data_IF_186576098839
#
_entry.id   IF_186576098839
#
_cell.length_a   1.000
_cell.length_b   1.000
_cell.length_c   1.000
_cell.angle_alpha   90.00
_cell.angle_beta   90.00
_cell.angle_gamma   90.00
#
_symmetry.space_group_name_H-M   'P 1'
#
loop_
_entity.id
_entity.type
_entity.pdbx_description
1 polymer ?
2 polymer ?
3 water ?
#
# COMPACT_ATOMS: atom_id res chain seq x y z
N UNK A 4 4.47 0.48 -17.58
CA UNK A 4 4.04 -0.96 -17.68
C UNK A 4 2.54 -1.03 -17.76
N UNK A 5 1.93 -1.56 -16.72
CA UNK A 5 0.45 -1.62 -16.60
C UNK A 5 -0.16 -0.23 -16.48
N UNK A 6 -1.41 -0.02 -16.85
CA UNK A 6 -2.10 1.24 -16.87
C UNK A 6 -2.03 2.13 -15.66
N UNK A 7 -2.06 1.57 -14.48
CA UNK A 7 -2.01 2.26 -13.21
C UNK A 7 -0.69 2.96 -12.97
N UNK A 8 0.39 2.43 -13.50
CA UNK A 8 1.76 2.96 -13.47
C UNK A 8 1.82 4.30 -14.24
N UNK A 9 1.23 4.31 -15.44
CA UNK A 9 1.15 5.48 -16.31
C UNK A 9 0.26 6.57 -15.72
N UNK A 10 -0.87 6.16 -15.22
CA UNK A 10 -1.92 6.88 -14.56
C UNK A 10 -1.41 7.76 -13.41
N UNK A 11 -0.54 7.21 -12.60
CA UNK A 11 0.08 7.89 -11.46
C UNK A 11 1.26 8.74 -11.81
N UNK A 12 1.72 8.69 -13.07
CA UNK A 12 2.82 9.38 -13.67
C UNK A 12 4.19 8.92 -13.31
N UNK A 13 4.33 7.64 -12.93
CA UNK A 13 5.49 6.87 -12.61
C UNK A 13 6.57 6.84 -13.63
N UNK A 14 6.28 6.55 -14.89
CA UNK A 14 7.26 6.51 -15.99
C UNK A 14 8.12 7.71 -16.14
N UNK A 15 7.57 8.91 -15.90
CA UNK A 15 8.31 10.17 -15.95
C UNK A 15 9.48 10.24 -15.02
N UNK A 16 9.40 9.52 -13.91
CA UNK A 16 10.45 9.45 -12.91
C UNK A 16 11.46 8.38 -13.22
N UNK A 17 10.99 7.27 -13.77
CA UNK A 17 11.85 6.15 -14.23
C UNK A 17 12.90 6.62 -15.25
N UNK A 18 12.48 7.44 -16.20
CA UNK A 18 13.29 8.02 -17.24
C UNK A 18 14.37 8.97 -16.80
N UNK A 19 14.07 9.76 -15.82
CA UNK A 19 14.89 10.74 -15.11
C UNK A 19 15.95 10.10 -14.22
N UNK A 20 15.79 8.84 -13.92
CA UNK A 20 16.62 8.04 -13.08
C UNK A 20 16.08 7.75 -11.72
N UNK A 21 14.77 7.82 -11.52
CA UNK A 21 14.21 7.57 -10.15
C UNK A 21 13.30 6.40 -10.15
N UNK A 22 13.81 5.34 -9.52
CA UNK A 22 13.16 4.02 -9.50
C UNK A 22 12.95 3.43 -8.16
N UNK A 23 13.19 4.18 -7.08
CA UNK A 23 13.04 3.75 -5.70
C UNK A 23 14.24 3.04 -5.15
N UNK A 24 15.42 3.30 -5.60
CA UNK A 24 16.66 2.62 -5.18
C UNK A 24 17.07 3.00 -3.78
N UNK A 25 17.38 1.99 -2.99
CA UNK A 25 17.79 2.13 -1.60
C UNK A 25 16.65 2.41 -0.63
N UNK A 26 15.42 2.14 -1.05
CA UNK A 26 14.19 2.30 -0.30
C UNK A 26 13.71 0.86 0.06
N UNK A 27 13.45 0.68 1.30
CA UNK A 27 12.97 -0.46 2.03
C UNK A 27 11.47 -0.34 2.27
N UNK A 28 10.72 -1.23 1.63
CA UNK A 28 9.27 -1.29 1.60
C UNK A 28 8.85 -2.67 2.13
N UNK A 29 8.06 -2.62 3.20
CA UNK A 29 7.49 -3.80 3.79
C UNK A 29 6.03 -3.94 3.32
N UNK A 30 5.78 -5.18 2.88
CA UNK A 30 4.43 -5.58 2.42
C UNK A 30 3.89 -6.47 3.54
N UNK A 31 3.00 -5.84 4.29
CA UNK A 31 2.29 -6.49 5.45
C UNK A 31 1.03 -7.07 4.84
N UNK A 32 1.16 -8.35 4.49
CA UNK A 32 0.14 -9.12 3.73
C UNK A 32 0.29 -10.62 3.97
N UNK A 33 -0.22 -11.47 3.10
CA UNK A 33 -0.22 -12.93 3.12
C UNK A 33 1.06 -13.61 2.73
N UNK A 34 2.13 -12.89 2.69
CA UNK A 34 3.45 -13.25 2.24
C UNK A 34 3.59 -12.77 0.78
N UNK A 35 4.77 -13.08 0.29
CA UNK A 35 5.21 -12.81 -1.07
C UNK A 35 5.86 -14.18 -1.54
N UNK A 36 5.43 -14.53 -2.73
CA UNK A 36 6.03 -15.61 -3.52
C UNK A 36 7.34 -15.08 -4.16
N UNK A 37 8.39 -15.24 -3.37
CA UNK A 37 9.75 -14.89 -3.71
C UNK A 37 10.33 -15.69 -4.88
N UNK A 38 9.72 -16.82 -5.19
CA UNK A 38 10.08 -17.72 -6.28
C UNK A 38 9.76 -17.21 -7.65
N UNK A 39 8.90 -16.19 -7.70
CA UNK A 39 8.49 -15.49 -8.91
C UNK A 39 9.72 -14.76 -9.47
N UNK A 40 10.07 -15.15 -10.70
CA UNK A 40 11.22 -14.64 -11.44
C UNK A 40 11.43 -13.16 -11.45
N UNK A 41 10.32 -12.43 -11.52
CA UNK A 41 10.24 -11.00 -11.52
C UNK A 41 10.51 -10.42 -10.12
N UNK A 42 9.92 -10.99 -9.09
CA UNK A 42 10.03 -10.59 -7.74
C UNK A 42 11.36 -10.90 -7.06
N UNK A 43 11.92 -9.85 -6.54
CA UNK A 43 13.12 -9.78 -5.70
C UNK A 43 12.58 -9.36 -4.30
N UNK A 44 12.64 -10.33 -3.45
CA UNK A 44 12.20 -10.18 -2.03
C UNK A 44 13.51 -10.18 -1.24
N UNK A 45 13.85 -9.10 -0.60
CA UNK A 45 15.07 -8.91 0.18
C UNK A 45 15.11 -9.53 1.55
N UNK A 46 14.01 -9.83 2.16
CA UNK A 46 13.89 -10.40 3.48
C UNK A 46 12.44 -10.35 3.95
N UNK A 47 12.24 -10.69 5.23
CA UNK A 47 10.93 -10.69 5.85
C UNK A 47 10.83 -11.54 7.10
N UNK A 48 9.60 -11.78 7.51
CA UNK A 48 9.21 -12.49 8.72
C UNK A 48 7.72 -12.83 8.68
N UNK A 49 7.37 -13.90 9.33
CA UNK A 49 6.00 -14.35 9.49
C UNK A 49 5.63 -14.23 11.00
N UNK A 50 4.38 -13.82 11.19
CA UNK A 50 3.73 -13.68 12.48
C UNK A 50 2.51 -14.53 12.62
N UNK A 51 2.25 -15.36 11.62
CA UNK A 51 1.22 -16.37 11.45
C UNK A 51 1.87 -17.67 12.01
N UNK A 52 1.41 -18.04 13.21
CA UNK A 52 1.90 -19.21 13.93
C UNK A 52 1.80 -20.52 13.18
N UNK A 53 0.76 -20.68 12.37
CA UNK A 53 0.59 -21.85 11.54
C UNK A 53 1.31 -21.77 10.20
N UNK A 54 1.76 -20.61 9.78
CA UNK A 54 2.47 -20.38 8.51
C UNK A 54 3.78 -19.70 8.72
N UNK A 55 4.79 -20.52 8.93
CA UNK A 55 6.16 -20.16 9.24
C UNK A 55 6.95 -19.43 8.18
N UNK A 56 6.53 -19.59 6.93
CA UNK A 56 7.27 -19.05 5.80
C UNK A 56 6.62 -17.82 5.23
N UNK A 57 7.36 -16.72 5.35
CA UNK A 57 6.92 -15.42 4.80
C UNK A 57 6.95 -15.36 3.28
N UNK A 58 7.84 -16.16 2.73
CA UNK A 58 8.18 -16.31 1.32
C UNK A 58 7.30 -17.24 0.54
N UNK A 59 6.27 -17.75 1.19
CA UNK A 59 5.22 -18.58 0.67
C UNK A 59 3.89 -17.84 0.81
N UNK A 60 3.26 -17.67 -0.34
CA UNK A 60 1.96 -16.98 -0.42
C UNK A 60 0.87 -17.97 -0.80
N UNK A 61 0.19 -18.46 0.25
CA UNK A 61 -0.90 -19.43 0.08
C UNK A 61 -2.20 -18.82 -0.36
N UNK A 62 -2.28 -17.47 -0.38
CA UNK A 62 -3.49 -16.76 -0.77
C UNK A 62 -3.49 -16.28 -2.20
N UNK A 63 -2.51 -15.57 -2.64
CA UNK A 63 -2.12 -14.85 -3.78
C UNK A 63 -2.02 -13.33 -3.57
N UNK A 64 -2.68 -12.81 -2.54
CA UNK A 64 -2.81 -11.47 -2.09
C UNK A 64 -1.54 -10.68 -2.02
N UNK A 65 -0.62 -11.07 -1.15
CA UNK A 65 0.67 -10.48 -0.94
C UNK A 65 1.56 -10.44 -2.17
N UNK A 66 1.54 -11.45 -2.98
CA UNK A 66 2.34 -11.51 -4.24
C UNK A 66 1.86 -10.50 -5.24
N UNK A 67 0.55 -10.35 -5.39
CA UNK A 67 -0.06 -9.37 -6.28
C UNK A 67 0.28 -7.94 -5.84
N UNK A 68 0.19 -7.70 -4.55
CA UNK A 68 0.43 -6.43 -3.87
C UNK A 68 1.90 -6.05 -4.06
N UNK A 69 2.82 -6.96 -3.78
CA UNK A 69 4.26 -6.75 -3.95
C UNK A 69 4.66 -6.39 -5.38
N UNK A 70 4.01 -7.05 -6.34
CA UNK A 70 4.15 -6.87 -7.75
C UNK A 70 3.89 -5.43 -8.18
N UNK A 71 2.89 -4.84 -7.57
CA UNK A 71 2.45 -3.47 -7.76
C UNK A 71 3.46 -2.47 -7.28
N UNK A 72 4.07 -2.67 -6.15
CA UNK A 72 5.12 -1.85 -5.54
C UNK A 72 6.32 -1.78 -6.51
N UNK A 73 6.76 -2.93 -6.98
CA UNK A 73 7.80 -3.17 -7.90
C UNK A 73 7.63 -2.58 -9.27
N UNK A 74 6.41 -2.57 -9.80
CA UNK A 74 6.15 -1.90 -11.09
C UNK A 74 6.23 -0.41 -11.01
N UNK A 75 5.87 0.15 -9.83
CA UNK A 75 5.97 1.61 -9.57
C UNK A 75 7.43 1.91 -9.17
N UNK A 76 8.00 1.19 -8.25
CA UNK A 76 9.36 1.37 -7.75
C UNK A 76 10.15 0.11 -7.91
N UNK A 77 10.64 -0.09 -9.15
CA UNK A 77 11.41 -1.26 -9.54
C UNK A 77 12.70 -1.51 -8.86
N UNK A 78 13.43 -0.53 -8.39
CA UNK A 78 14.70 -0.69 -7.65
C UNK A 78 14.54 -0.75 -6.15
N UNK A 79 13.32 -0.74 -5.62
CA UNK A 79 13.05 -0.82 -4.17
C UNK A 79 13.29 -2.18 -3.57
N UNK A 80 13.75 -2.21 -2.32
CA UNK A 80 13.98 -3.41 -1.53
C UNK A 80 12.69 -3.81 -0.82
N UNK A 81 12.15 -4.92 -1.28
CA UNK A 81 10.89 -5.48 -0.82
C UNK A 81 11.10 -6.45 0.31
N UNK A 82 10.24 -6.32 1.31
CA UNK A 82 10.25 -7.12 2.54
C UNK A 82 8.88 -7.67 2.76
N UNK A 83 8.85 -8.99 2.95
CA UNK A 83 7.58 -9.71 3.13
C UNK A 83 7.31 -9.90 4.61
N UNK A 84 6.18 -9.32 4.99
CA UNK A 84 5.74 -9.39 6.43
C UNK A 84 4.46 -10.21 6.39
N UNK A 85 4.56 -11.47 6.78
CA UNK A 85 3.40 -12.37 6.76
C UNK A 85 2.59 -12.22 8.06
N UNK A 86 1.40 -11.65 7.83
CA UNK A 86 0.44 -11.33 8.90
C UNK A 86 -0.89 -12.03 8.68
N UNK A 87 -1.21 -12.28 7.41
CA UNK A 87 -2.40 -12.97 6.97
C UNK A 87 -2.03 -14.42 6.61
N UNK A 88 -3.01 -15.27 6.77
CA UNK A 88 -2.89 -16.72 6.41
C UNK A 88 -3.53 -16.93 5.04
N UNK A 89 -3.62 -18.21 4.67
CA UNK A 89 -4.17 -18.64 3.38
C UNK A 89 -5.56 -18.20 3.05
N UNK A 90 -6.36 -17.96 4.08
CA UNK A 90 -7.72 -17.48 4.04
C UNK A 90 -7.88 -16.00 3.78
N UNK A 91 -6.85 -15.19 3.95
CA UNK A 91 -6.88 -13.75 3.80
C UNK A 91 -7.13 -12.98 5.08
N UNK A 92 -7.42 -13.68 6.16
CA UNK A 92 -7.68 -13.15 7.47
C UNK A 92 -6.41 -13.22 8.33
N UNK A 93 -6.34 -12.31 9.28
CA UNK A 93 -5.27 -12.20 10.24
C UNK A 93 -5.69 -11.56 11.53
N UNK A 94 -4.96 -11.92 12.58
CA UNK A 94 -5.17 -11.35 13.90
C UNK A 94 -4.51 -9.97 14.00
N UNK A 95 -5.15 -9.11 14.79
CA UNK A 95 -4.66 -7.78 15.14
C UNK A 95 -3.30 -7.78 15.75
N UNK A 96 -3.01 -8.80 16.55
CA UNK A 96 -1.72 -9.03 17.18
C UNK A 96 -0.61 -9.36 16.18
N UNK A 97 -0.96 -10.15 15.19
CA UNK A 97 -0.07 -10.59 14.09
C UNK A 97 0.38 -9.38 13.28
N UNK A 98 -0.56 -8.52 12.97
CA UNK A 98 -0.51 -7.23 12.35
C UNK A 98 0.38 -6.29 13.17
N UNK A 99 0.13 -6.17 14.46
CA UNK A 99 0.94 -5.30 15.35
C UNK A 99 2.41 -5.72 15.30
N UNK A 100 2.64 -7.02 15.37
CA UNK A 100 3.96 -7.64 15.31
C UNK A 100 4.69 -7.31 14.02
N UNK A 101 3.97 -7.30 12.92
CA UNK A 101 4.37 -6.95 11.57
C UNK A 101 4.75 -5.49 11.44
N UNK A 102 4.02 -4.60 12.11
CA UNK A 102 4.30 -3.16 12.21
C UNK A 102 5.62 -2.98 12.99
N UNK A 103 5.77 -3.63 14.11
CA UNK A 103 6.87 -3.63 15.02
C UNK A 103 8.18 -4.11 14.46
N UNK A 104 8.11 -5.16 13.66
CA UNK A 104 9.17 -5.73 12.87
C UNK A 104 9.69 -4.66 11.88
N UNK A 105 8.81 -4.05 11.14
CA UNK A 105 9.09 -2.99 10.17
C UNK A 105 9.82 -1.82 10.75
N UNK A 106 9.47 -1.43 11.98
CA UNK A 106 10.07 -0.32 12.74
C UNK A 106 11.52 -0.73 13.07
N UNK A 107 11.64 -1.79 13.83
CA UNK A 107 12.87 -2.42 14.27
C UNK A 107 13.84 -2.75 13.16
N UNK A 108 13.29 -3.05 11.99
CA UNK A 108 14.01 -3.36 10.76
C UNK A 108 14.33 -2.25 9.84
N UNK A 109 14.10 -1.02 10.20
CA UNK A 109 14.38 0.21 9.52
C UNK A 109 13.70 0.37 8.19
N UNK A 110 12.45 -0.09 8.10
CA UNK A 110 11.63 0.08 6.89
C UNK A 110 11.33 1.58 6.65
N UNK A 111 11.36 1.96 5.40
CA UNK A 111 11.09 3.28 4.88
C UNK A 111 9.61 3.45 4.58
N UNK A 112 8.99 2.40 4.08
CA UNK A 112 7.57 2.37 3.70
C UNK A 112 6.99 1.05 4.23
N UNK A 113 5.77 1.17 4.74
CA UNK A 113 4.91 0.10 5.16
C UNK A 113 3.69 0.21 4.17
N UNK A 114 3.34 -0.96 3.72
CA UNK A 114 2.15 -1.15 2.89
C UNK A 114 1.25 -2.12 3.69
N UNK A 115 0.01 -1.68 3.85
CA UNK A 115 -1.03 -2.48 4.50
C UNK A 115 -2.25 -2.49 3.58
N UNK A 116 -2.28 -3.49 2.73
CA UNK A 116 -3.39 -3.74 1.75
C UNK A 116 -4.40 -4.66 2.41
N UNK A 117 -4.76 -4.29 3.64
CA UNK A 117 -5.59 -4.90 4.63
C UNK A 117 -6.41 -3.89 5.43
N UNK A 118 -7.51 -4.39 5.99
CA UNK A 118 -8.39 -3.58 6.84
C UNK A 118 -9.47 -4.38 7.52
N UNK A 119 -9.86 -3.90 8.69
CA UNK A 119 -10.91 -4.36 9.56
C UNK A 119 -11.92 -3.28 9.88
N UNK A 120 -13.08 -3.74 10.36
CA UNK A 120 -14.20 -2.84 10.70
C UNK A 120 -14.01 -2.10 12.00
N UNK A 121 -13.37 -2.73 12.95
CA UNK A 121 -13.10 -2.15 14.27
C UNK A 121 -11.65 -1.89 14.52
N UNK A 122 -11.36 -0.95 15.42
CA UNK A 122 -9.97 -0.62 15.75
C UNK A 122 -9.63 -1.09 17.14
N UNK A 123 -8.39 -0.81 17.51
CA UNK A 123 -7.87 -1.12 18.83
C UNK A 123 -6.85 -0.08 19.23
N UNK A 124 -6.66 0.07 20.55
CA UNK A 124 -5.68 1.04 21.08
C UNK A 124 -4.24 0.64 20.69
N UNK A 125 -3.98 -0.65 20.72
CA UNK A 125 -2.79 -1.36 20.34
C UNK A 125 -2.49 -1.20 18.86
N UNK A 126 -3.53 -1.21 18.01
CA UNK A 126 -3.44 -0.91 16.62
C UNK A 126 -2.96 0.51 16.33
N UNK A 127 -3.66 1.49 16.93
CA UNK A 127 -3.32 2.89 16.81
C UNK A 127 -1.96 3.21 17.37
N UNK A 128 -1.58 2.64 18.51
CA UNK A 128 -0.24 2.88 19.12
C UNK A 128 0.89 2.47 18.17
N UNK A 129 0.77 1.31 17.56
CA UNK A 129 1.60 0.69 16.58
C UNK A 129 1.81 1.49 15.32
N UNK A 130 0.77 1.95 14.67
CA UNK A 130 0.76 2.80 13.49
C UNK A 130 1.36 4.18 13.78
N UNK A 131 0.91 4.79 14.85
CA UNK A 131 1.38 6.06 15.38
C UNK A 131 2.86 6.01 15.74
N UNK A 132 3.31 4.87 16.20
CA UNK A 132 4.72 4.57 16.54
C UNK A 132 5.54 4.47 15.27
N UNK A 133 5.00 3.89 14.19
CA UNK A 133 5.67 3.81 12.89
C UNK A 133 5.95 5.16 12.31
N UNK A 134 4.97 6.07 12.44
CA UNK A 134 5.02 7.46 12.07
C UNK A 134 6.06 8.20 12.91
N UNK A 135 6.06 8.02 14.23
CA UNK A 135 7.06 8.67 15.09
C UNK A 135 8.50 8.29 14.71
N UNK A 136 8.67 7.08 14.22
CA UNK A 136 9.88 6.43 13.77
C UNK A 136 10.38 6.87 12.42
N UNK A 137 9.54 7.46 11.60
CA UNK A 137 9.84 7.96 10.29
C UNK A 137 9.44 7.10 9.14
N UNK A 138 8.57 6.14 9.34
CA UNK A 138 8.08 5.22 8.29
C UNK A 138 6.86 5.95 7.63
N UNK A 139 6.78 5.79 6.33
CA UNK A 139 5.60 6.23 5.53
C UNK A 139 4.65 4.99 5.66
N UNK A 140 3.46 5.24 6.18
CA UNK A 140 2.48 4.14 6.44
C UNK A 140 1.32 4.36 5.45
N UNK A 141 1.16 3.29 4.67
CA UNK A 141 0.17 3.26 3.57
C UNK A 141 -0.79 2.12 3.84
N UNK A 142 -2.07 2.38 3.63
CA UNK A 142 -3.11 1.34 3.84
C UNK A 142 -4.26 1.57 2.91
N UNK A 143 -4.92 0.49 2.50
CA UNK A 143 -6.14 0.60 1.64
C UNK A 143 -7.30 1.11 2.50
N UNK A 144 -8.11 1.96 1.90
CA UNK A 144 -9.28 2.55 2.53
C UNK A 144 -10.35 1.57 2.95
N UNK A 145 -10.41 0.43 2.23
CA UNK A 145 -11.38 -0.60 2.39
C UNK A 145 -12.33 -0.72 1.20
N UNK A 146 -13.07 -1.80 1.19
CA UNK A 146 -14.00 -2.12 0.07
C UNK A 146 -15.42 -2.23 0.57
N UNK A 147 -15.81 -1.20 1.32
CA UNK A 147 -17.10 -1.10 1.98
C UNK A 147 -18.20 -0.47 1.27
N UNK A 148 -17.94 0.20 0.13
CA UNK A 148 -19.01 0.91 -0.60
C UNK A 148 -19.45 2.14 0.25
N UNK A 149 -20.72 2.48 0.12
CA UNK A 149 -21.29 3.64 0.86
C UNK A 149 -22.20 3.26 1.99
N UNK A 150 -22.38 4.15 2.96
CA UNK A 150 -23.32 3.95 4.09
C UNK A 150 -23.94 5.31 4.45
N UNK A 151 -24.64 5.87 3.46
CA UNK A 151 -25.30 7.14 3.48
C UNK A 151 -24.30 8.30 3.63
N UNK A 152 -24.17 8.70 4.91
CA UNK A 152 -23.28 9.81 5.28
C UNK A 152 -22.17 9.41 6.20
N UNK A 153 -22.07 8.16 6.52
CA UNK A 153 -21.14 7.44 7.33
C UNK A 153 -19.85 7.09 6.64
N UNK A 154 -18.78 7.09 7.45
CA UNK A 154 -17.44 6.69 6.93
C UNK A 154 -17.41 5.16 6.85
N UNK A 155 -16.95 4.73 5.68
CA UNK A 155 -16.83 3.27 5.42
C UNK A 155 -15.44 2.76 5.59
N UNK A 156 -14.44 3.57 5.69
CA UNK A 156 -13.04 3.47 5.88
C UNK A 156 -12.73 2.52 7.07
N UNK A 157 -11.99 1.46 6.73
CA UNK A 157 -11.57 0.50 7.75
C UNK A 157 -10.27 0.93 8.42
N UNK A 158 -9.91 0.17 9.43
CA UNK A 158 -8.67 0.36 10.22
C UNK A 158 -7.59 -0.59 9.70
N UNK A 159 -6.32 -0.24 9.71
CA UNK A 159 -5.70 0.99 10.17
C UNK A 159 -5.81 2.22 9.34
N UNK A 160 -6.47 2.18 8.20
CA UNK A 160 -6.64 3.28 7.27
C UNK A 160 -7.40 4.48 7.77
N UNK A 161 -8.36 4.26 8.64
CA UNK A 161 -9.18 5.26 9.32
C UNK A 161 -8.36 6.25 10.12
N UNK A 162 -7.31 5.80 10.75
CA UNK A 162 -6.34 6.54 11.51
C UNK A 162 -5.61 7.60 10.71
N UNK A 163 -5.52 8.81 11.27
CA UNK A 163 -4.88 9.95 10.69
C UNK A 163 -3.41 9.79 10.32
N UNK A 164 -2.64 9.07 11.08
CA UNK A 164 -1.24 8.75 10.87
C UNK A 164 -0.96 7.89 9.61
N UNK A 165 -1.96 7.19 9.17
CA UNK A 165 -2.04 6.26 8.08
C UNK A 165 -2.72 6.91 6.88
N UNK A 166 -1.98 6.85 5.76
CA UNK A 166 -2.51 7.31 4.44
C UNK A 166 -3.57 6.26 4.02
N UNK A 167 -4.77 6.77 3.84
CA UNK A 167 -5.93 5.96 3.43
C UNK A 167 -6.08 6.11 1.93
N UNK A 168 -5.97 4.93 1.27
CA UNK A 168 -5.96 4.95 -0.22
C UNK A 168 -7.23 4.29 -0.74
N UNK A 169 -7.97 5.04 -1.52
CA UNK A 169 -9.19 4.51 -2.17
C UNK A 169 -8.90 4.17 -3.63
N UNK A 170 -9.92 3.65 -4.33
CA UNK A 170 -9.84 3.18 -5.67
C UNK A 170 -10.58 3.89 -6.77
N UNK A 171 -9.82 4.14 -7.83
CA UNK A 171 -10.17 4.68 -9.11
C UNK A 171 -9.93 3.58 -10.19
N UNK A 172 -10.63 3.75 -11.27
CA UNK A 172 -10.44 2.96 -12.51
C UNK A 172 -9.51 3.76 -13.43
N UNK A 173 -9.32 3.25 -14.64
CA UNK A 173 -8.52 3.89 -15.69
C UNK A 173 -9.13 5.17 -16.23
N UNK A 174 -10.37 5.44 -15.82
CA UNK A 174 -11.08 6.67 -16.18
C UNK A 174 -11.15 7.70 -15.12
N UNK A 175 -10.37 7.57 -14.04
CA UNK A 175 -10.33 8.49 -12.91
C UNK A 175 -11.56 8.49 -12.02
N UNK A 176 -12.47 7.57 -12.28
CA UNK A 176 -13.72 7.32 -11.62
C UNK A 176 -13.58 6.40 -10.42
N UNK A 177 -14.27 6.80 -9.36
CA UNK A 177 -14.34 6.03 -8.10
C UNK A 177 -14.96 4.64 -8.36
N UNK A 178 -14.28 3.64 -7.82
CA UNK A 178 -14.82 2.25 -7.93
C UNK A 178 -15.93 2.12 -6.89
N UNK A 179 -17.03 1.49 -7.27
CA UNK A 179 -18.20 1.25 -6.50
C UNK A 179 -18.00 0.68 -5.11
N UNK A 180 -16.96 -0.13 -4.97
CA UNK A 180 -16.53 -0.78 -3.77
C UNK A 180 -15.77 0.12 -2.80
N UNK A 181 -15.07 1.13 -3.31
CA UNK A 181 -14.22 2.03 -2.60
C UNK A 181 -14.86 2.73 -1.39
N UNK A 182 -14.27 2.44 -0.24
CA UNK A 182 -14.61 3.04 1.05
C UNK A 182 -14.48 4.56 0.96
N UNK A 183 -15.40 5.20 1.65
CA UNK A 183 -15.62 6.63 1.66
C UNK A 183 -15.51 7.18 3.10
N UNK A 184 -15.26 8.47 3.15
CA UNK A 184 -15.23 9.22 4.39
C UNK A 184 -14.18 10.26 4.50
N UNK A 185 -14.32 11.12 5.51
CA UNK A 185 -13.39 12.19 5.84
C UNK A 185 -11.93 11.72 5.97
N UNK A 186 -11.76 10.46 6.25
CA UNK A 186 -10.50 9.78 6.49
C UNK A 186 -9.76 9.31 5.26
N UNK A 187 -10.41 9.29 4.13
CA UNK A 187 -9.90 9.02 2.80
C UNK A 187 -8.95 10.14 2.42
N UNK A 188 -7.72 9.71 2.16
CA UNK A 188 -6.62 10.58 1.82
C UNK A 188 -6.40 10.77 0.35
N UNK A 189 -6.13 9.65 -0.37
CA UNK A 189 -5.78 9.70 -1.79
C UNK A 189 -6.45 8.59 -2.60
N UNK A 190 -6.45 8.80 -3.92
CA UNK A 190 -6.98 7.83 -4.87
C UNK A 190 -5.83 7.29 -5.72
N UNK A 191 -5.89 6.01 -5.97
CA UNK A 191 -4.91 5.29 -6.84
C UNK A 191 -5.69 4.27 -7.62
N UNK A 192 -5.15 3.76 -8.70
CA UNK A 192 -5.82 2.73 -9.51
C UNK A 192 -5.92 1.41 -8.76
N UNK A 193 -7.13 0.91 -8.76
CA UNK A 193 -7.54 -0.29 -8.12
C UNK A 193 -8.52 -1.15 -8.86
N UNK A 194 -8.91 -0.84 -10.06
CA UNK A 194 -9.84 -1.67 -10.85
C UNK A 194 -8.99 -2.47 -11.87
N UNK A 195 -9.13 -3.78 -11.80
CA UNK A 195 -8.50 -4.76 -12.70
C UNK A 195 -7.04 -4.61 -12.92
N UNK A 196 -6.34 -4.67 -11.76
CA UNK A 196 -4.89 -4.45 -11.71
C UNK A 196 -4.22 -5.82 -11.96
N UNK A 197 -3.50 -5.79 -13.06
CA UNK A 197 -2.71 -6.88 -13.58
C UNK A 197 -1.34 -6.80 -12.93
N UNK A 198 -1.04 -7.85 -12.18
CA UNK A 198 0.19 -8.01 -11.39
C UNK A 198 0.54 -9.50 -11.25
N UNK A 199 1.68 -9.74 -10.60
CA UNK A 199 2.30 -10.92 -10.21
C UNK A 199 1.44 -11.79 -9.30
N UNK A 200 1.40 -13.05 -9.66
CA UNK A 200 0.71 -14.13 -9.01
C UNK A 200 1.68 -15.26 -8.74
N UNK A 201 1.49 -15.94 -7.61
CA UNK A 201 2.32 -17.06 -7.19
C UNK A 201 2.44 -18.14 -8.27
N UNK A 202 3.65 -18.67 -8.35
CA UNK A 202 4.03 -19.69 -9.31
C UNK A 202 4.11 -19.19 -10.72
N UNK A 203 4.86 -18.14 -10.94
CA UNK A 203 5.15 -17.51 -12.22
C UNK A 203 3.94 -17.18 -13.07
N UNK A 204 2.98 -16.55 -12.39
CA UNK A 204 1.69 -16.11 -12.95
C UNK A 204 1.49 -14.60 -12.75
N UNK A 205 0.56 -14.07 -13.47
CA UNK A 205 0.06 -12.73 -13.56
C UNK A 205 -1.47 -12.85 -13.73
N UNK A 206 -2.12 -11.86 -13.16
CA UNK A 206 -3.59 -11.84 -13.16
C UNK A 206 -4.11 -10.57 -12.54
N UNK A 207 -5.32 -10.22 -12.97
CA UNK A 207 -6.04 -9.04 -12.52
C UNK A 207 -6.81 -9.28 -11.23
N UNK A 208 -6.67 -8.29 -10.36
CA UNK A 208 -7.31 -8.16 -9.07
C UNK A 208 -7.85 -6.74 -8.93
N UNK A 209 -9.02 -6.66 -8.31
CA UNK A 209 -9.70 -5.42 -8.00
C UNK A 209 -9.79 -5.16 -6.49
N UNK A 210 -9.74 -3.90 -6.12
CA UNK A 210 -9.88 -3.57 -4.66
C UNK A 210 -8.90 -2.51 -4.25
N UNK A 211 -9.10 -2.02 -3.04
CA UNK A 211 -8.23 -0.99 -2.43
C UNK A 211 -6.86 -1.53 -2.07
N UNK A 212 -6.72 -2.85 -2.03
CA UNK A 212 -5.48 -3.61 -1.85
C UNK A 212 -4.49 -3.35 -2.97
N UNK A 213 -4.98 -3.15 -4.15
CA UNK A 213 -4.40 -2.85 -5.43
C UNK A 213 -4.02 -1.39 -5.59
N UNK A 214 -4.82 -0.51 -5.02
CA UNK A 214 -4.60 0.94 -5.01
C UNK A 214 -3.47 1.37 -4.09
N UNK A 215 -3.44 0.88 -2.87
CA UNK A 215 -2.42 1.11 -1.86
C UNK A 215 -1.00 0.95 -2.29
N UNK A 216 -0.55 -0.17 -2.85
CA UNK A 216 0.83 -0.36 -3.36
C UNK A 216 1.30 0.63 -4.37
N UNK A 217 0.41 1.24 -5.14
CA UNK A 217 0.71 2.33 -6.07
C UNK A 217 1.19 3.59 -5.35
N UNK A 218 0.72 3.81 -4.15
CA UNK A 218 1.05 4.93 -3.26
C UNK A 218 2.30 4.56 -2.45
N UNK A 219 2.39 3.34 -1.96
CA UNK A 219 3.54 2.77 -1.30
C UNK A 219 4.78 2.81 -2.24
N UNK A 220 4.57 2.53 -3.49
CA UNK A 220 5.45 2.58 -4.62
C UNK A 220 5.81 3.99 -5.01
N UNK A 221 4.85 4.90 -5.02
CA UNK A 221 5.03 6.33 -5.25
C UNK A 221 5.88 7.01 -4.20
N UNK A 222 5.71 6.62 -2.94
CA UNK A 222 6.45 7.07 -1.79
C UNK A 222 7.93 6.71 -1.90
N UNK A 223 8.21 5.47 -2.36
CA UNK A 223 9.55 5.01 -2.64
C UNK A 223 10.19 5.72 -3.81
N UNK A 224 9.45 6.13 -4.82
CA UNK A 224 9.92 6.98 -5.90
C UNK A 224 10.39 8.35 -5.43
N UNK A 225 9.63 9.01 -4.55
CA UNK A 225 9.97 10.29 -3.92
C UNK A 225 11.24 10.12 -3.05
N UNK A 226 11.32 9.16 -2.15
CA UNK A 226 12.51 8.92 -1.36
C UNK A 226 13.78 8.66 -2.17
N UNK A 227 13.66 8.09 -3.35
CA UNK A 227 14.79 7.89 -4.28
C UNK A 227 15.32 9.16 -4.85
N UNK A 228 14.45 10.11 -5.12
CA UNK A 228 14.74 11.45 -5.57
C UNK A 228 15.12 12.37 -4.41
N UNK A 229 14.43 12.26 -3.29
CA UNK A 229 14.72 13.14 -2.12
C UNK A 229 14.97 12.29 -0.91
N UNK A 230 16.21 11.75 -0.82
CA UNK A 230 16.65 10.87 0.23
C UNK A 230 16.61 11.36 1.66
N UNK A 231 16.69 12.62 1.87
CA UNK A 231 16.71 13.56 2.90
C UNK A 231 15.34 13.91 3.53
N UNK A 232 14.28 13.75 2.80
CA UNK A 232 12.91 13.99 3.07
C UNK A 232 12.30 13.05 4.10
N UNK A 233 11.55 13.68 4.98
CA UNK A 233 10.81 12.95 6.04
C UNK A 233 9.54 12.36 5.45
N UNK A 234 9.01 11.37 6.16
CA UNK A 234 7.72 10.72 5.93
C UNK A 234 6.60 11.79 5.80
N UNK A 235 6.69 12.77 6.65
CA UNK A 235 5.80 13.94 6.70
C UNK A 235 5.86 14.76 5.44
N UNK A 236 7.07 14.99 4.94
CA UNK A 236 7.42 15.59 3.70
C UNK A 236 6.91 14.80 2.48
N UNK A 237 7.06 13.50 2.51
CA UNK A 237 6.64 12.56 1.43
C UNK A 237 5.13 12.62 1.25
N UNK A 238 4.43 12.40 2.35
CA UNK A 238 3.00 12.41 2.50
C UNK A 238 2.36 13.71 2.01
N UNK A 239 2.88 14.84 2.44
CA UNK A 239 2.44 16.18 2.07
C UNK A 239 2.58 16.39 0.58
N UNK A 240 3.75 16.00 0.08
CA UNK A 240 4.11 16.00 -1.33
C UNK A 240 3.11 15.28 -2.21
N UNK A 241 2.65 14.12 -1.78
CA UNK A 241 1.69 13.26 -2.38
C UNK A 241 0.28 13.82 -2.38
N UNK A 242 -0.18 14.24 -1.20
CA UNK A 242 -1.47 14.82 -0.98
C UNK A 242 -1.69 16.19 -1.58
N UNK A 243 -0.69 17.02 -1.57
CA UNK A 243 -0.68 18.39 -2.05
C UNK A 243 -0.53 18.60 -3.53
N UNK A 244 -0.15 17.58 -4.26
CA UNK A 244 0.13 17.59 -5.70
C UNK A 244 -0.77 16.72 -6.54
N UNK A 245 -1.84 16.22 -5.98
CA UNK A 245 -2.84 15.36 -6.58
C UNK A 245 -3.63 15.99 -7.70
N UNK A 246 -4.16 15.13 -8.56
CA UNK A 246 -5.14 15.50 -9.58
C UNK A 246 -6.51 15.37 -8.87
N UNK A 247 -7.08 16.55 -8.72
CA UNK A 247 -8.37 16.75 -8.02
C UNK A 247 -9.50 16.08 -8.77
N UNK A 248 -10.16 15.17 -8.07
CA UNK A 248 -11.30 14.42 -8.72
C UNK A 248 -12.58 15.01 -8.26
N UNK A 249 -13.53 14.32 -7.69
CA UNK A 249 -14.77 14.97 -7.17
C UNK A 249 -14.53 15.41 -5.73
N UNK A 250 -15.57 15.28 -4.95
CA UNK A 250 -15.69 15.57 -3.52
C UNK A 250 -14.75 14.71 -2.68
N UNK A 251 -14.14 15.33 -1.69
CA UNK A 251 -13.21 14.77 -0.76
C UNK A 251 -13.66 13.58 0.03
N UNK A 252 -14.96 13.47 0.26
CA UNK A 252 -15.56 12.35 0.99
C UNK A 252 -15.43 11.02 0.20
N UNK A 253 -15.47 11.11 -1.08
CA UNK A 253 -15.44 10.16 -2.13
C UNK A 253 -14.09 9.91 -2.75
N UNK A 254 -13.33 10.94 -2.94
CA UNK A 254 -12.01 10.94 -3.54
C UNK A 254 -10.87 11.38 -2.69
N UNK A 255 -11.10 11.98 -1.53
CA UNK A 255 -10.05 12.60 -0.70
C UNK A 255 -9.52 13.83 -1.48
N UNK A 256 -8.21 13.91 -1.51
CA UNK A 256 -7.49 14.93 -2.29
C UNK A 256 -7.46 14.70 -3.79
N UNK A 257 -7.78 13.50 -4.24
CA UNK A 257 -7.78 13.13 -5.66
C UNK A 257 -6.71 12.07 -5.95
N UNK A 258 -6.36 11.99 -7.23
CA UNK A 258 -5.37 11.06 -7.75
C UNK A 258 -3.95 11.58 -7.50
N UNK A 259 -3.13 10.67 -6.99
CA UNK A 259 -1.70 10.89 -6.79
C UNK A 259 -1.01 11.19 -8.15
N UNK A 260 0.00 12.00 -8.12
CA UNK A 260 0.81 12.45 -9.21
C UNK A 260 2.28 12.41 -8.73
N UNK A 261 2.87 11.23 -8.98
CA UNK A 261 4.25 10.96 -8.61
C UNK A 261 5.26 11.92 -9.18
N UNK A 262 5.02 12.45 -10.35
CA UNK A 262 5.81 13.43 -11.07
C UNK A 262 5.80 14.81 -10.44
N UNK A 263 4.63 15.27 -10.03
CA UNK A 263 4.42 16.53 -9.32
C UNK A 263 4.88 16.44 -7.90
N UNK A 264 4.70 15.28 -7.25
CA UNK A 264 5.11 15.02 -5.88
C UNK A 264 6.60 15.02 -5.67
N UNK A 265 7.37 14.59 -6.67
CA UNK A 265 8.80 14.53 -6.65
C UNK A 265 9.55 15.79 -6.89
N UNK A 266 8.93 16.87 -7.29
CA UNK A 266 9.42 18.21 -7.51
C UNK A 266 10.69 18.28 -8.34
N UNK B 1 -8.91 -8.51 11.03
CA UNK B 1 -8.37 -7.96 9.78
C UNK B 1 -8.35 -8.94 8.63
N UNK B 2 -8.82 -8.42 7.50
CA UNK B 2 -9.00 -9.09 6.22
C UNK B 2 -8.30 -8.41 5.07
N UNK B 3 -8.00 -9.22 4.05
CA UNK B 3 -7.33 -8.80 2.81
C UNK B 3 -8.23 -7.91 1.98
N UNK B 4 -7.65 -6.78 1.55
CA UNK B 4 -8.37 -5.77 0.79
C UNK B 4 -8.53 -5.91 -0.65
#
# INVERSE_FOLDING_TARGET
AQSVPYGVSQIKAPALHSQGYTGSNVKVAVIDSGIDSSHPDLNVAGGASFVPSETNPFQDNNSHGTHVAGTVLAVAPSASLYAVKVLGADGSGQYSWIINGIEWAIANNMDVINMSLGGPSGSAALKAAVDKAVASGVVVVAAAGNEGTSGSSSTVGYPGKYPSVIAVGAVDSSNQRASFSSVGPELDVMAPGVSIVSTLPGNKYGAKSGTAMASPHVAGAAALILSKHPNWTNTQVRSSLENTTTKLGDSFYYGKGLINVEAAAQ
ALAL
#
